data_IF_997400882290
#
_entry.id   IF_997400882290
#
_cell.length_a   1.000
_cell.length_b   1.000
_cell.length_c   1.000
_cell.angle_alpha   90.00
_cell.angle_beta   90.00
_cell.angle_gamma   90.00
#
_symmetry.space_group_name_H-M   'P 1'
#
loop_
_entity.id
_entity.type
_entity.pdbx_description
1 polymer ?
#
# COMPACT_ATOMS: atom_id res chain seq x y z
N UNK A 1 -2.47 -25.33 -8.91
CA UNK A 1 -3.78 -24.53 -8.20
C UNK A 1 -4.90 -23.64 -8.85
N UNK A 2 -5.65 -23.62 -8.19
CA UNK A 2 -7.13 -22.68 -8.93
C UNK A 2 -6.67 -21.57 -7.90
N UNK A 3 -7.66 -20.42 -8.70
CA UNK A 3 -7.67 -19.53 -8.38
C UNK A 3 -8.45 -18.94 -6.97
N UNK A 4 -9.03 -19.85 -6.74
CA UNK A 4 -9.70 -19.89 -5.45
C UNK A 4 -8.99 -20.62 -4.52
N UNK A 5 -7.99 -21.45 -4.64
CA UNK A 5 -6.89 -22.13 -3.80
C UNK A 5 -6.27 -21.21 -3.45
N UNK A 6 -5.35 -19.98 -4.61
CA UNK A 6 -4.48 -18.84 -4.18
C UNK A 6 -5.57 -17.73 -3.26
N UNK A 7 -6.55 -17.65 -3.71
CA UNK A 7 -7.22 -16.54 -2.75
C UNK A 7 -7.61 -17.40 -0.89
N UNK A 8 -8.15 -18.88 -0.93
CA UNK A 8 -7.94 -19.19 0.20
C UNK A 8 -6.63 -19.29 0.95
N UNK A 9 -5.64 -19.37 0.52
CA UNK A 9 -4.27 -19.27 0.98
C UNK A 9 -4.05 -18.10 1.42
N UNK A 10 -4.34 -17.11 0.41
CA UNK A 10 -3.78 -15.24 0.97
C UNK A 10 -4.70 -15.04 2.34
N UNK A 11 -6.08 -15.57 2.13
CA UNK A 11 -6.82 -15.11 3.29
C UNK A 11 -6.26 -15.69 4.80
N UNK A 12 -6.23 -16.58 4.54
CA UNK A 12 -5.38 -17.51 5.57
C UNK A 12 -4.11 -16.89 6.46
N UNK A 13 -3.04 -16.51 4.90
CA UNK A 13 -1.80 -15.50 5.70
C UNK A 13 -2.08 -14.26 6.22
N UNK A 14 -3.19 -13.87 5.68
CA UNK A 14 -3.76 -12.32 6.38
C UNK A 14 -4.45 -12.43 7.70
N UNK A 15 -5.27 -13.43 7.89
CA UNK A 15 -5.48 -13.49 8.99
C UNK A 15 -4.52 -14.06 10.06
N UNK A 16 -3.74 -14.92 9.61
CA UNK A 16 -2.26 -15.44 10.54
C UNK A 16 -2.16 -13.98 11.32
N UNK A 17 -1.37 -13.25 9.60
CA UNK A 17 -0.74 -11.82 10.00
C UNK A 17 -1.67 -10.80 10.91
N UNK A 18 -2.92 -10.60 10.79
CA UNK A 18 -3.97 -9.84 11.62
C UNK A 18 -3.86 -10.59 13.12
N UNK A 19 -3.94 -11.71 13.58
CA UNK A 19 -3.73 -12.28 14.73
C UNK A 19 -2.60 -12.53 15.54
N UNK A 20 -1.56 -12.72 14.96
CA UNK A 20 -0.12 -12.61 15.52
C UNK A 20 0.45 -10.70 15.89
N UNK A 21 -0.02 -10.03 15.12
CA UNK A 21 -0.01 -8.21 15.16
C UNK A 21 1.15 -8.41 14.21
N UNK A 22 1.94 -8.94 13.59
CA UNK A 22 2.49 -8.58 12.70
C UNK A 22 2.35 -8.02 11.41
N UNK A 23 0.95 -7.94 11.00
CA UNK A 23 0.21 -6.94 9.94
C UNK A 23 -0.06 -5.67 10.70
N UNK A 24 -0.18 -5.11 12.05
CA UNK A 24 0.18 -3.73 12.25
C UNK A 24 1.61 -3.23 12.33
N UNK A 25 2.78 -4.34 12.12
CA UNK A 25 3.76 -3.77 12.40
C UNK A 25 4.64 -3.80 10.93
N UNK A 26 3.98 -4.50 10.28
CA UNK A 26 4.32 -4.12 9.08
C UNK A 26 3.90 -2.93 8.40
N UNK A 27 2.35 -2.36 8.79
CA UNK A 27 1.76 -1.19 8.44
C UNK A 27 2.88 -0.01 9.24
N UNK A 28 3.03 -0.16 10.22
CA UNK A 28 3.54 1.28 11.32
C UNK A 28 4.85 1.60 10.36
N UNK A 29 5.56 0.21 9.68
CA UNK A 29 6.91 0.32 9.05
C UNK A 29 6.66 1.07 7.51
N UNK A 30 5.83 0.35 7.07
CA UNK A 30 5.49 1.19 5.69
C UNK A 30 4.86 2.55 5.51
N UNK A 31 4.22 2.72 6.67
CA UNK A 31 3.55 4.26 6.68
C UNK A 31 4.99 5.10 7.45
N UNK A 32 6.49 4.62 8.09
CA UNK A 32 7.06 5.32 8.32
C UNK A 32 8.24 5.31 7.41
N UNK A 33 8.45 4.35 6.65
CA UNK A 33 9.40 4.66 4.92
C UNK A 33 8.74 5.62 4.38
N UNK A 34 7.38 5.74 4.18
CA UNK A 34 6.42 6.30 2.96
C UNK A 34 6.51 7.98 3.78
N UNK A 35 6.60 7.96 4.80
CA UNK A 35 6.98 9.81 5.76
C UNK A 35 8.23 9.99 5.53
N UNK A 36 8.88 9.48 5.91
CA UNK A 36 10.45 9.83 5.56
C UNK A 36 11.06 9.75 4.35
N UNK A 37 10.73 9.16 3.24
CA UNK A 37 11.08 9.62 2.32
C UNK A 37 10.03 10.54 1.34
N UNK A 38 9.26 11.42 1.92
CA UNK A 38 8.44 12.34 1.41
C UNK A 38 7.23 11.86 0.50
N UNK A 39 7.07 10.51 0.46
CA UNK A 39 6.12 10.41 -0.40
C UNK A 39 4.60 10.77 -0.09
N UNK A 40 4.23 10.70 1.19
CA UNK A 40 3.15 11.66 1.55
C UNK A 40 2.62 12.88 0.96
N UNK A 41 4.10 13.71 0.84
CA UNK A 41 4.05 15.33 0.51
C UNK A 41 3.60 15.64 -1.30
N UNK A 42 4.49 14.29 -1.39
CA UNK A 42 4.51 14.11 -2.76
C UNK A 42 3.09 13.83 -3.26
N UNK A 43 1.85 12.88 -2.65
CA UNK A 43 1.16 12.71 -3.12
C UNK A 43 0.37 13.94 -2.59
N UNK A 44 0.02 14.35 -1.68
CA UNK A 44 -0.28 15.75 -1.02
C UNK A 44 -0.82 16.58 -2.17
N UNK A 45 0.86 16.98 -2.72
CA UNK A 45 0.97 17.86 -3.87
C UNK A 45 0.20 17.58 -5.28
N UNK A 46 0.61 16.06 -5.64
CA UNK A 46 -0.24 15.45 -6.74
C UNK A 46 -1.74 15.83 -6.35
N UNK A 47 -2.41 15.33 -5.42
CA UNK A 47 -3.75 15.45 -5.29
C UNK A 47 -3.84 17.27 -5.61
N UNK A 48 -3.03 18.38 -4.79
CA UNK A 48 -3.47 19.72 -5.11
C UNK A 48 -3.10 20.14 -6.84
N UNK A 49 -2.13 19.41 -7.45
CA UNK A 49 -2.25 20.07 -8.51
C UNK A 49 -3.54 19.75 -9.34
N UNK A 50 -3.88 18.14 -9.67
CA UNK A 50 -4.90 17.57 -10.11
C UNK A 50 -6.07 18.55 -9.33
N UNK A 51 -6.60 19.00 -8.19
CA UNK A 51 -7.39 19.90 -7.71
C UNK A 51 -7.41 21.19 -8.64
N UNK A 52 -6.52 21.51 -9.07
CA UNK A 52 -5.99 22.96 -9.89
C UNK A 52 -6.75 22.90 -11.06
N UNK A 53 -6.92 21.85 -12.00
CA UNK A 53 -6.76 21.85 -13.03
C UNK A 53 -8.29 22.22 -13.76
N UNK A 54 -8.78 22.86 -14.49
CA UNK A 54 -9.61 24.15 -14.72
C UNK A 54 -11.13 22.91 -15.10
N UNK A 55 -10.49 21.81 -15.35
CA UNK A 55 -11.98 21.00 -15.58
C UNK A 55 -12.65 20.52 -14.62
N UNK A 56 -12.40 20.48 -13.25
CA UNK A 56 -12.65 20.29 -11.87
C UNK A 56 -13.93 20.86 -11.57
N UNK A 57 -14.69 21.15 -12.38
CA UNK A 57 -16.14 21.88 -11.84
C UNK A 57 -17.08 20.74 -10.92
N UNK A 58 -16.71 19.77 -11.34
CA UNK A 58 -17.57 18.15 -10.82
C UNK A 58 -16.60 17.31 -10.21
N UNK A 59 -15.55 17.52 -9.89
CA UNK A 59 -14.56 16.70 -9.12
C UNK A 59 -15.05 16.34 -7.87
N UNK A 60 -15.39 15.19 -7.59
CA UNK A 60 -15.56 14.25 -6.14
C UNK A 60 -14.11 13.46 -6.08
N UNK A 61 -14.14 13.22 -4.75
CA UNK A 61 -13.25 12.39 -3.93
C UNK A 61 -12.70 11.37 -4.62
N UNK A 62 -14.03 10.69 -5.30
CA UNK A 62 -13.58 9.11 -5.98
C UNK A 62 -13.19 9.16 -7.67
N UNK A 63 -13.32 10.47 -7.88
CA UNK A 63 -12.51 11.02 -9.22
C UNK A 63 -11.42 11.34 -8.43
N UNK A 64 -11.06 12.14 -7.99
CA UNK A 64 -9.54 12.49 -7.79
C UNK A 64 -8.75 11.36 -7.15
N UNK A 65 -9.46 10.07 -6.27
CA UNK A 65 -8.71 9.35 -5.67
C UNK A 65 -8.19 8.09 -7.00
N UNK A 66 -9.02 7.96 -7.90
CA UNK A 66 -8.74 7.47 -9.23
C UNK A 66 -7.82 7.97 -10.01
N UNK A 67 -7.62 9.00 -10.14
CA UNK A 67 -6.49 9.71 -10.52
C UNK A 67 -5.23 9.93 -10.23
N UNK A 68 -5.11 9.97 -8.56
CA UNK A 68 -4.23 10.13 -7.95
C UNK A 68 -3.54 8.65 -7.88
N UNK A 69 -4.40 7.69 -7.44
CA UNK A 69 -4.22 6.42 -6.79
C UNK A 69 -2.85 5.79 -7.31
N UNK A 70 -2.89 5.63 -9.09
CA UNK A 70 -1.85 4.74 -9.86
C UNK A 70 -0.71 5.54 -9.93
N UNK A 71 -0.83 6.63 -9.40
CA UNK A 71 0.73 7.69 -9.48
C UNK A 71 1.22 7.40 -8.35
N UNK A 72 0.17 7.69 -7.24
CA UNK A 72 0.65 7.14 -6.14
C UNK A 72 1.67 6.10 -5.70
N UNK A 73 1.13 5.18 -6.40
CA UNK A 73 1.24 3.72 -6.26
C UNK A 73 2.45 3.36 -6.95
N UNK A 74 2.57 4.16 -8.11
CA UNK A 74 3.83 4.28 -8.85
C UNK A 74 5.29 5.03 -7.77
N UNK A 75 4.78 6.10 -7.43
CA UNK A 75 5.96 6.49 -6.47
C UNK A 75 6.39 5.89 -5.44
N UNK A 76 6.14 4.61 -4.97
CA UNK A 76 6.71 3.86 -4.04
C UNK A 76 8.07 3.31 -4.57
N UNK A 77 9.05 4.02 -3.63
CA UNK A 77 10.20 3.54 -4.22
C UNK A 77 10.74 2.13 -4.02
N UNK A 78 11.01 1.35 -4.88
CA UNK A 78 11.76 0.18 -4.92
C UNK A 78 12.01 -0.43 -3.66
N UNK A 79 12.93 0.33 -2.91
CA UNK A 79 13.57 0.48 -1.78
C UNK A 79 12.41 -0.32 -0.73
N UNK A 80 11.92 1.07 -0.64
CA UNK A 80 10.37 0.51 0.08
C UNK A 80 10.06 -0.45 0.06
N UNK A 81 9.25 -0.80 -1.36
CA UNK A 81 8.85 -2.09 -1.57
C UNK A 81 9.39 -3.80 -1.33
N UNK A 82 11.05 -3.66 -1.72
CA UNK A 82 11.56 -4.84 -1.19
C UNK A 82 11.43 -4.85 0.20
N UNK A 83 12.02 -3.88 1.13
CA UNK A 83 12.09 -3.68 2.47
C UNK A 83 10.81 -4.63 2.89
N UNK A 84 9.56 -3.61 2.42
CA UNK A 84 7.99 -4.90 3.12
C UNK A 84 7.90 -6.04 2.87
N UNK A 85 8.23 -6.28 1.83
CA UNK A 85 7.79 -7.54 0.79
C UNK A 85 8.85 -8.66 1.79
N UNK A 86 10.22 -8.19 1.69
CA UNK A 86 11.19 -9.18 2.80
C UNK A 86 10.38 -9.54 4.17
N UNK A 87 10.16 -8.11 4.44
CA UNK A 87 9.27 -8.76 5.87
C UNK A 87 7.93 -9.00 5.95
N UNK A 88 7.00 -9.40 4.92
CA UNK A 88 6.07 -9.96 4.89
C UNK A 88 6.75 -11.81 4.53
N UNK A 89 7.62 -11.56 3.85
CA UNK A 89 8.36 -13.21 3.44
C UNK A 89 8.71 -13.95 4.67
N UNK A 90 9.57 -13.03 5.85
CA UNK A 90 9.93 -13.39 6.79
C UNK A 90 8.95 -13.86 8.12
N UNK A 91 7.68 -12.82 7.98
CA UNK A 91 6.38 -13.59 8.95
C UNK A 91 6.20 -14.32 8.35
N UNK A 92 5.62 -14.93 6.85
CA UNK A 92 5.31 -16.13 6.41
C UNK A 92 5.74 -17.38 6.76
N UNK A 93 7.22 -17.13 6.76
CA UNK A 93 8.38 -18.59 6.79
C UNK A 93 8.20 -18.63 8.57
N UNK A 94 7.96 -18.06 9.59
CA UNK A 94 7.82 -18.01 10.75
C UNK A 94 6.27 -19.04 11.02
N UNK A 95 5.18 -18.72 9.99
CA UNK A 95 4.17 -19.80 9.50
C UNK A 95 4.10 -20.83 9.26
N UNK A 96 4.78 -21.38 8.00
CA UNK A 96 5.01 -22.00 7.69
C UNK A 96 6.08 -23.62 7.88
N UNK A 97 5.99 -23.34 9.08
CA UNK A 97 7.23 -24.73 9.38
C UNK A 97 6.41 -25.60 10.01
#
# INVERSE_FOLDING_TARGET
MSQDELDQIRAKIQDHLISSGNYELINKQLKLKLYENGWYDKVGQLATTELQQEDNKNLTFERLYAMVKPQAESMVPDEVRQEIMTRIREYLEDVIQ
#
